data_IF_287465296463
#
_entry.id   IF_287465296463
#
_cell.length_a   1.000
_cell.length_b   1.000
_cell.length_c   1.000
_cell.angle_alpha   90.00
_cell.angle_beta   90.00
_cell.angle_gamma   90.00
#
_symmetry.space_group_name_H-M   'P 1'
#
loop_
_entity.id
_entity.type
_entity.pdbx_description
1 polymer ?
#
# COMPACT_ATOMS: atom_id res chain seq x y z
N UNK A 1 1.85 4.49 -8.65
CA UNK A 1 2.49 4.41 -7.12
C UNK A 1 3.94 4.68 -7.33
N UNK A 2 4.91 3.33 -7.75
CA UNK A 2 6.18 3.61 -8.02
C UNK A 2 6.52 4.85 -7.75
N UNK A 3 6.29 5.73 -8.95
CA UNK A 3 7.21 6.83 -9.45
C UNK A 3 7.31 7.93 -8.03
N UNK A 4 6.17 7.99 -7.64
CA UNK A 4 5.85 9.12 -5.94
C UNK A 4 6.64 8.21 -4.99
N UNK A 5 6.75 7.02 -5.08
CA UNK A 5 7.42 6.57 -3.38
C UNK A 5 8.88 6.47 -3.78
N UNK A 6 9.19 6.41 -5.39
CA UNK A 6 10.88 7.32 -5.95
C UNK A 6 11.15 8.54 -5.22
N UNK A 7 10.15 9.23 -5.61
CA UNK A 7 10.80 10.61 -5.36
C UNK A 7 10.69 10.89 -3.80
N UNK A 8 9.95 10.04 -3.34
CA UNK A 8 9.82 10.13 -1.31
C UNK A 8 10.97 9.56 -1.00
N UNK A 9 12.13 8.92 -1.65
CA UNK A 9 13.41 8.49 -1.28
C UNK A 9 12.98 6.84 -1.12
N UNK A 10 11.71 5.94 -1.34
CA UNK A 10 11.68 5.06 -1.01
C UNK A 10 11.86 3.83 -2.06
N UNK A 11 12.44 4.37 -3.16
CA UNK A 11 12.62 3.51 -4.50
C UNK A 11 14.15 4.18 -5.70
N UNK A 12 14.90 3.29 -5.56
CA UNK A 12 16.00 3.71 -6.95
C UNK A 12 15.19 3.82 -7.61
N UNK A 13 15.79 5.23 -9.11
CA UNK A 13 15.17 5.33 -10.32
C UNK A 13 16.22 5.26 -11.32
N UNK A 14 15.69 4.09 -12.21
CA UNK A 14 16.82 4.17 -13.33
C UNK A 14 17.65 5.46 -14.26
N UNK A 15 19.09 6.04 -14.33
CA UNK A 15 19.22 7.18 -14.75
C UNK A 15 18.17 8.05 -15.85
N UNK A 16 17.66 6.93 -16.76
CA UNK A 16 17.29 8.39 -17.83
C UNK A 16 15.71 8.32 -17.10
N UNK A 17 15.05 7.88 -15.89
CA UNK A 17 13.88 8.45 -15.36
C UNK A 17 14.23 9.38 -14.53
N UNK A 18 15.63 9.12 -14.02
CA UNK A 18 15.75 9.98 -13.08
C UNK A 18 16.50 11.83 -13.30
N UNK A 19 16.75 11.97 -14.67
CA UNK A 19 17.28 12.85 -15.52
C UNK A 19 16.40 13.36 -16.02
N UNK A 20 15.17 12.59 -16.57
CA UNK A 20 13.69 13.31 -17.00
C UNK A 20 13.01 13.37 -15.48
N UNK A 21 13.13 13.35 -14.28
CA UNK A 21 12.51 14.43 -13.14
C UNK A 21 13.05 15.19 -13.20
N UNK A 22 14.31 15.25 -12.91
CA UNK A 22 15.26 16.78 -13.19
C UNK A 22 15.41 17.70 -13.34
N UNK A 23 14.84 17.46 -15.27
CA UNK A 23 14.71 18.23 -16.31
C UNK A 23 13.41 18.99 -15.96
N UNK A 24 12.31 17.99 -15.19
CA UNK A 24 10.55 18.32 -15.44
C UNK A 24 10.71 19.08 -14.51
N UNK A 25 10.72 19.24 -13.21
CA UNK A 25 11.56 19.98 -11.48
C UNK A 25 12.45 20.57 -11.26
N UNK A 26 12.82 21.02 -12.36
CA UNK A 26 14.19 22.16 -12.47
C UNK A 26 15.32 21.92 -11.48
N UNK A 27 15.39 20.91 -11.26
CA UNK A 27 16.57 20.32 -9.99
C UNK A 27 18.15 19.82 -10.76
N UNK A 28 18.59 19.76 -9.96
CA UNK A 28 20.07 19.69 -10.08
C UNK A 28 20.67 18.45 -10.37
N UNK A 29 22.01 18.58 -11.02
CA UNK A 29 22.48 16.67 -11.12
C UNK A 29 22.51 15.85 -10.11
N UNK A 30 22.90 16.32 -8.88
CA UNK A 30 23.29 15.72 -7.91
C UNK A 30 21.72 15.16 -7.30
N UNK A 31 20.67 15.89 -7.40
CA UNK A 31 19.49 15.49 -7.18
C UNK A 31 19.37 13.39 -8.08
N UNK A 32 19.55 13.78 -9.41
CA UNK A 32 19.32 12.53 -10.59
C UNK A 32 20.87 11.34 -9.86
N UNK A 33 21.73 11.62 -9.15
CA UNK A 33 22.81 10.23 -8.73
C UNK A 33 21.75 10.20 -7.46
N UNK A 34 21.19 10.72 -6.80
CA UNK A 34 20.66 10.14 -5.46
C UNK A 34 19.34 9.78 -5.65
N UNK A 35 18.41 10.11 -6.70
CA UNK A 35 17.29 9.22 -6.86
C UNK A 35 17.76 7.72 -7.31
N UNK A 36 18.46 7.83 -8.02
CA UNK A 36 19.16 6.26 -8.04
C UNK A 36 20.13 5.24 -7.37
N UNK A 37 20.18 5.81 -6.31
CA UNK A 37 21.08 5.37 -4.99
C UNK A 37 19.78 4.09 -4.14
N UNK A 38 20.15 3.03 -3.87
CA UNK A 38 19.89 2.29 -3.18
C UNK A 38 18.87 3.10 -1.37
N UNK A 39 17.78 3.29 -1.69
CA UNK A 39 17.62 4.54 -0.47
C UNK A 39 17.77 3.15 1.20
N UNK A 40 18.08 3.89 2.17
CA UNK A 40 18.04 3.46 3.79
C UNK A 40 16.60 3.52 3.94
N UNK A 41 15.58 2.50 4.10
CA UNK A 41 14.26 2.34 4.10
C UNK A 41 14.13 2.79 5.71
N UNK A 42 13.52 3.50 6.64
CA UNK A 42 13.38 3.60 8.12
C UNK A 42 11.93 4.08 8.16
N UNK A 43 11.26 4.04 9.60
CA UNK A 43 9.79 4.55 9.49
C UNK A 43 10.47 5.39 10.40
N UNK A 44 9.87 6.58 9.32
CA UNK A 44 10.17 8.32 10.63
C UNK A 44 9.39 7.94 11.26
N UNK A 45 9.60 8.37 12.58
CA UNK A 45 8.28 7.81 13.68
C UNK A 45 7.32 9.64 13.85
N UNK A 46 7.54 10.63 13.25
CA UNK A 46 6.89 11.36 12.71
C UNK A 46 5.31 11.31 11.63
N UNK A 47 5.75 10.27 10.81
CA UNK A 47 5.00 9.68 10.24
C UNK A 47 3.95 9.35 10.44
N UNK A 48 4.08 8.50 11.78
CA UNK A 48 2.95 7.57 13.04
C UNK A 48 1.94 8.51 13.35
N UNK A 49 2.61 9.83 13.17
CA UNK A 49 1.55 11.06 13.69
C UNK A 49 0.62 11.41 12.60
N UNK A 50 0.91 11.48 11.34
CA UNK A 50 -0.20 11.74 10.34
C UNK A 50 -1.00 11.28 10.63
N UNK A 51 -2.53 11.85 10.15
CA UNK A 51 -3.79 11.05 9.84
C UNK A 51 -4.19 10.27 9.11
N UNK A 52 -3.29 10.43 7.67
CA UNK A 52 -3.69 9.69 6.96
C UNK A 52 -2.92 8.53 6.77
N UNK A 53 -1.70 8.59 7.16
CA UNK A 53 -0.49 6.91 7.41
C UNK A 53 -1.02 6.64 8.80
N UNK A 54 -1.76 6.84 9.51
CA UNK A 54 -1.95 6.32 10.81
C UNK A 54 -2.92 5.76 10.25
N UNK A 55 -4.22 6.07 9.95
CA UNK A 55 -5.06 4.90 9.42
C UNK A 55 -4.84 3.95 8.68
N UNK A 56 -3.76 3.57 7.95
CA UNK A 56 -3.04 2.38 8.10
C UNK A 56 -2.90 1.31 8.61
N UNK A 57 -1.95 1.70 9.87
CA UNK A 57 -1.68 1.59 10.56
C UNK A 57 -3.10 0.48 11.54
N UNK A 58 -3.83 1.73 11.89
CA UNK A 58 -5.00 1.00 12.83
C UNK A 58 -5.81 -0.03 11.50
N UNK A 59 -6.10 0.57 10.45
CA UNK A 59 -6.77 -1.09 9.74
C UNK A 59 -5.91 -2.18 9.88
N UNK A 60 -4.78 -2.01 9.67
CA UNK A 60 -3.95 -3.30 9.49
C UNK A 60 -3.77 -3.91 11.00
N UNK A 61 -3.49 -3.07 12.26
CA UNK A 61 -4.07 -3.46 13.77
C UNK A 61 -5.07 -4.15 13.63
N UNK A 62 -6.64 -3.94 13.15
CA UNK A 62 -7.58 -4.10 13.46
C UNK A 62 -7.76 -5.30 12.55
N UNK A 63 -7.23 -5.31 11.20
CA UNK A 63 -7.80 -6.59 10.55
C UNK A 63 -6.57 -7.68 10.28
N UNK A 64 -5.68 -7.10 10.99
CA UNK A 64 -3.96 -8.22 10.43
C UNK A 64 -4.09 -9.37 10.90
N UNK A 65 -4.73 -9.75 12.07
CA UNK A 65 -4.94 -11.06 12.29
C UNK A 65 -6.23 -11.43 11.54
N UNK A 66 -7.02 -11.20 11.25
CA UNK A 66 -7.90 -12.40 10.16
C UNK A 66 -7.24 -12.16 8.50
N UNK A 67 -6.55 -11.33 8.08
CA UNK A 67 -5.89 -11.10 6.57
C UNK A 67 -4.90 -12.08 6.86
N UNK A 68 -4.19 -12.52 8.07
CA UNK A 68 -2.97 -13.38 8.13
C UNK A 68 -3.99 -14.81 8.36
N UNK A 69 -5.19 -14.77 8.93
CA UNK A 69 -6.00 -16.49 8.54
C UNK A 69 -6.02 -16.61 7.47
N UNK A 70 -7.16 -15.61 6.70
CA UNK A 70 -7.24 -15.96 5.15
C UNK A 70 -6.48 -16.03 4.37
N UNK A 71 -4.81 -15.81 4.30
CA UNK A 71 -3.73 -15.97 3.49
C UNK A 71 -3.68 -17.31 3.93
N UNK A 72 -3.34 -17.98 5.14
CA UNK A 72 -3.01 -19.20 5.59
C UNK A 72 -4.37 -20.48 4.69
N UNK A 73 -5.35 -20.16 4.86
CA UNK A 73 -6.41 -20.83 4.53
C UNK A 73 -6.49 -20.66 3.08
N UNK A 74 -6.20 -20.07 2.27
CA UNK A 74 -6.29 -19.69 0.70
C UNK A 74 -4.98 -20.23 0.30
N UNK A 75 -3.83 -20.20 0.78
CA UNK A 75 -2.41 -19.90 -0.02
C UNK A 75 -1.78 -21.37 0.84
N UNK A 76 -2.13 -21.43 2.31
CA UNK A 76 -0.94 -22.67 3.15
C UNK A 76 0.10 -21.55 3.81
N UNK A 77 0.93 -22.30 4.61
CA UNK A 77 1.79 -21.57 5.43
C UNK A 77 2.81 -20.74 4.74
N UNK A 78 2.87 -19.44 5.02
CA UNK A 78 3.32 -18.03 4.07
C UNK A 78 3.24 -17.02 4.24
N UNK A 79 3.23 -16.09 3.30
CA UNK A 79 3.88 -14.52 3.44
C UNK A 79 3.25 -13.92 2.09
N UNK A 80 2.37 -12.93 1.69
CA UNK A 80 2.68 -12.06 1.08
C UNK A 80 3.51 -11.25 1.24
N UNK A 81 4.75 -11.39 -0.16
CA UNK A 81 5.62 -10.66 -0.03
C UNK A 81 5.56 -9.14 0.03
N UNK A 82 6.63 -8.35 0.25
CA UNK A 82 6.86 -7.23 0.36
C UNK A 82 7.95 -6.20 -0.65
N UNK A 83 8.39 -7.51 -1.04
CA UNK A 83 9.69 -7.40 -2.09
C UNK A 83 9.12 -7.32 -3.67
N UNK A 84 8.39 -8.28 -4.05
CA UNK A 84 7.38 -8.63 -5.62
C UNK A 84 6.38 -8.24 -5.18
N UNK A 85 5.93 -6.92 -4.90
CA UNK A 85 5.34 -6.16 -4.51
C UNK A 85 4.42 -5.00 -5.16
N UNK A 86 3.57 -4.41 -5.83
CA UNK A 86 2.63 -3.25 -6.18
C UNK A 86 1.17 -3.23 -5.12
N UNK A 87 1.54 -1.38 -5.15
CA UNK A 87 0.35 -0.94 -4.38
C UNK A 87 -0.32 0.11 -5.63
N UNK A 88 -1.72 0.08 -5.52
CA UNK A 88 -2.46 0.83 -6.69
C UNK A 88 -3.46 1.69 -5.67
N UNK A 89 -3.61 2.72 -6.03
CA UNK A 89 -4.90 3.67 -5.40
C UNK A 89 -5.67 4.15 -6.62
N UNK A 90 -7.69 3.90 -6.28
CA UNK A 90 -8.44 3.98 -7.20
C UNK A 90 -9.34 5.24 -6.12
N UNK A 91 -10.18 6.02 -7.18
CA UNK A 91 -11.40 5.91 -6.25
C UNK A 91 -12.31 5.55 -6.80
N UNK A 92 -13.14 5.07 -5.93
CA UNK A 92 -14.81 4.55 -6.09
C UNK A 92 -15.97 5.61 -5.57
N UNK A 93 -16.41 6.06 -6.80
CA UNK A 93 -17.74 6.46 -6.16
C UNK A 93 -18.61 5.75 -5.36
N UNK A 94 -19.27 6.58 -4.14
CA UNK A 94 -20.25 5.95 -3.56
C UNK A 94 -21.11 7.35 -2.78
N UNK A 95 -22.62 6.62 -2.62
CA UNK A 95 -23.99 7.53 -2.39
C UNK A 95 -23.28 8.37 -1.20
N UNK A 96 -22.90 7.32 -0.15
CA UNK A 96 -22.15 8.65 0.74
C UNK A 96 -20.82 9.06 1.04
N UNK A 97 -20.84 9.42 -0.29
CA UNK A 97 -19.25 9.86 -0.66
C UNK A 97 -18.18 8.89 -0.92
N UNK A 98 -17.35 9.82 -1.90
CA UNK A 98 -16.14 9.26 -2.52
C UNK A 98 -15.71 8.09 -1.51
N UNK A 99 -14.97 6.98 -2.29
CA UNK A 99 -14.06 6.05 -1.09
C UNK A 99 -13.06 5.77 -1.83
N UNK A 100 -12.21 5.83 -1.02
CA UNK A 100 -10.39 5.49 -1.83
C UNK A 100 -10.12 3.69 -1.60
N UNK A 101 -10.29 3.27 -2.49
CA UNK A 101 -9.47 1.61 -2.70
C UNK A 101 -8.10 1.68 -2.73
N UNK A 102 -7.35 1.10 -2.32
CA UNK A 102 -6.42 0.85 -2.14
C UNK A 102 -6.17 -1.03 -2.27
N UNK A 103 -5.41 -1.24 -3.61
CA UNK A 103 -5.24 -2.80 -3.47
C UNK A 103 -3.71 -3.07 -3.27
N UNK A 104 -3.49 -4.47 -2.66
CA UNK A 104 -2.01 -4.72 -2.22
C UNK A 104 -1.37 -5.80 -2.75
N UNK A 105 -0.81 -5.89 -3.83
CA UNK A 105 -0.88 -7.40 -4.65
C UNK A 105 1.09 -7.89 -4.61
N UNK A 106 0.59 -8.76 -3.31
CA UNK A 106 2.25 -9.24 -3.13
C UNK A 106 2.23 -10.92 -4.00
N UNK A 107 3.18 -10.92 -4.16
CA UNK A 107 3.78 -12.68 -4.55
C UNK A 107 3.68 -13.54 -3.62
N UNK A 108 2.50 -14.46 -3.55
CA UNK A 108 2.47 -15.57 -2.41
C UNK A 108 4.07 -16.49 -2.63
N UNK A 109 4.46 -16.52 -1.32
CA UNK A 109 5.76 -17.51 -1.06
C UNK A 109 5.29 -18.33 0.31
N UNK A 110 4.95 -19.43 -0.19
CA UNK A 110 4.32 -20.50 0.47
C UNK A 110 5.41 -21.26 0.31
N UNK A 111 5.06 -21.98 1.90
CA UNK A 111 6.93 -23.27 3.12
C UNK A 111 6.15 -24.65 1.55
N UNK A 112 7.70 -25.13 1.18
CA UNK A 112 7.38 -26.20 0.09
C UNK A 112 6.91 -27.07 0.32
N UNK A 113 5.97 -27.40 1.61
CA UNK A 113 5.20 -28.30 2.20
C UNK A 113 3.69 -28.87 1.57
N UNK A 114 3.29 -27.02 1.56
CA UNK A 114 1.72 -26.81 1.71
C UNK A 114 1.35 -26.70 0.37
N UNK A 115 2.11 -26.65 -1.04
CA UNK A 115 1.58 -26.50 -2.30
C UNK A 115 1.00 -27.70 -2.40
N UNK A 116 0.33 -28.27 -2.09
CA UNK A 116 -0.41 -29.65 -2.44
C UNK A 116 -2.00 -29.06 -1.52
N UNK A 117 -2.08 -28.47 -0.68
CA UNK A 117 -3.27 -28.06 -0.10
C UNK A 117 -4.30 -26.89 -0.53
N UNK A 118 -3.25 -26.16 -1.47
CA UNK A 118 -4.43 -24.62 -1.65
C UNK A 118 -5.24 -24.90 -2.71
N UNK A 119 -4.89 -26.72 -3.37
CA UNK A 119 -6.02 -26.80 -4.43
C UNK A 119 -7.25 -27.72 -3.82
N UNK A 120 -7.47 -27.62 -2.67
CA UNK A 120 -8.67 -28.72 -2.42
C UNK A 120 -10.10 -27.61 -1.62
N UNK A 121 -9.92 -26.14 -1.85
CA UNK A 121 -10.61 -25.61 -1.20
C UNK A 121 -10.97 -24.47 -2.07
N UNK A 122 -11.87 -24.80 -3.03
CA UNK A 122 -12.80 -23.68 -3.99
C UNK A 122 -14.01 -23.50 -3.42
N UNK A 123 -14.54 -23.21 -2.48
CA UNK A 123 -15.37 -23.14 -2.00
C UNK A 123 -16.17 -21.42 -1.62
N UNK A 124 -15.31 -20.34 -2.26
CA UNK A 124 -15.92 -18.87 -2.33
C UNK A 124 -15.91 -18.28 -3.97
N UNK A 125 -16.71 -18.06 -3.96
CA UNK A 125 -16.74 -17.50 -6.20
C UNK A 125 -15.83 -16.35 -6.11
N UNK A 126 -15.85 -15.54 -7.48
CA UNK A 126 -15.33 -14.73 -7.82
C UNK A 126 -14.31 -14.38 -7.28
N UNK A 127 -13.16 -13.86 -7.35
CA UNK A 127 -12.09 -13.25 -6.39
C UNK A 127 -13.08 -11.78 -5.98
N UNK A 128 -12.59 -11.29 -4.76
CA UNK A 128 -13.20 -10.67 -4.03
C UNK A 128 -11.79 -9.59 -3.34
N UNK A 129 -12.05 -8.49 -4.38
CA UNK A 129 -10.40 -7.68 -3.92
C UNK A 129 -10.27 -6.84 -2.30
N UNK A 130 -9.69 -7.38 -1.62
CA UNK A 130 -9.56 -7.05 -0.34
C UNK A 130 -9.33 -5.52 0.07
N UNK A 131 -10.94 -4.71 -0.22
CA UNK A 131 -10.73 -3.02 -0.35
C UNK A 131 -11.28 -2.47 0.58
N UNK A 132 -9.87 -2.10 1.37
CA UNK A 132 -10.04 -1.36 2.58
C UNK A 132 -10.99 0.05 1.73
N UNK A 133 -12.03 0.42 2.47
CA UNK A 133 -12.65 1.69 2.40
C UNK A 133 -12.56 2.78 3.64
N UNK A 134 -11.76 3.93 3.37
CA UNK A 134 -11.47 4.43 4.08
C UNK A 134 -12.78 5.78 4.20
N UNK A 135 -13.88 6.27 5.09
CA UNK A 135 -14.38 6.47 4.88
C UNK A 135 -14.00 8.05 5.59
N UNK A 136 -13.91 9.45 5.26
CA UNK A 136 -13.84 10.69 5.99
C UNK A 136 -15.28 10.65 6.81
N UNK A 137 -14.95 10.62 8.31
CA UNK A 137 -15.79 11.22 9.06
C UNK A 137 -15.74 12.67 9.01
N UNK A 138 -16.95 13.19 8.92
CA UNK A 138 -17.22 14.71 9.17
C UNK A 138 -16.84 15.22 10.49
N UNK A 139 -16.58 16.90 10.31
CA UNK A 139 -16.14 17.15 11.98
C UNK A 139 -17.29 17.61 12.01
N UNK A 140 -18.32 17.16 12.99
CA UNK A 140 -19.43 17.78 13.45
C UNK A 140 -19.63 19.15 13.03
N UNK A 141 -20.30 20.14 12.64
CA UNK A 141 -20.66 21.58 12.78
C UNK A 141 -20.61 22.36 14.31
N UNK A 142 -19.99 23.01 14.16
CA UNK A 142 -19.78 23.88 15.50
C UNK A 142 -20.98 24.11 15.56
N UNK A 143 -21.74 24.67 17.18
CA UNK A 143 -23.15 24.89 17.04
C UNK A 143 -23.17 26.14 16.57
N UNK A 144 -23.58 27.35 15.46
CA UNK A 144 -23.93 28.80 15.02
C UNK A 144 -24.34 29.14 16.54
N UNK A 145 -23.14 30.26 16.63
CA UNK A 145 -23.44 30.91 18.42
C UNK A 145 -24.70 31.62 17.96
N UNK A 146 -25.19 32.03 18.52
CA UNK A 146 -26.58 32.95 18.62
C UNK A 146 -26.86 33.24 19.80
#
# INVERSE_FOLDING_TARGET
MWCVAALLGQHPMPATQAEQVCALLDLDESVAESLQRQPARGIDPALMSDPTIYRFHEALSVYGPAIKELIHEEFGDGIMSAINFNVDIARREHPDGDRVVVTLDGSSSITAGDRGRAAAHHRYGPFVPISFTVRRTGRPDAPAAG
#
